data_IF_343300418897
#
_entry.id   IF_343300418897
#
_cell.length_a   1.000
_cell.length_b   1.000
_cell.length_c   1.000
_cell.angle_alpha   90.00
_cell.angle_beta   90.00
_cell.angle_gamma   90.00
#
_symmetry.space_group_name_H-M   'P 1'
#
loop_
_entity.id
_entity.type
_entity.pdbx_description
1 polymer ?
#
# COMPACT_ATOMS: atom_id res chain seq x y z
N UNK A 1 11.59 5.26 -23.13
CA UNK A 1 11.27 5.90 -22.06
C UNK A 1 10.29 5.09 -21.10
N UNK A 2 10.71 4.55 -20.18
CA UNK A 2 9.41 3.60 -19.32
C UNK A 2 8.39 4.38 -18.41
N UNK A 3 8.42 5.22 -17.99
CA UNK A 3 8.38 5.89 -16.87
C UNK A 3 8.12 7.73 -17.60
N UNK A 4 7.30 7.91 -18.17
CA UNK A 4 6.67 8.84 -18.74
C UNK A 4 5.61 9.31 -17.92
N UNK A 5 5.89 10.57 -17.24
CA UNK A 5 4.43 10.93 -16.13
C UNK A 5 3.32 11.78 -16.60
N UNK A 6 3.25 11.54 -17.66
CA UNK A 6 1.97 12.37 -18.56
C UNK A 6 2.48 13.53 -19.00
N UNK A 7 1.55 14.65 -20.14
CA UNK A 7 1.53 15.58 -20.29
C UNK A 7 1.41 16.75 -19.07
N UNK A 8 0.69 16.34 -17.93
CA UNK A 8 0.09 17.40 -16.72
C UNK A 8 -0.50 16.15 -15.81
N UNK A 9 -0.16 16.85 -14.73
CA UNK A 9 -1.13 16.45 -13.46
C UNK A 9 -2.59 15.84 -13.77
N UNK A 10 -2.70 14.62 -13.94
CA UNK A 10 -4.46 13.76 -13.65
C UNK A 10 -4.49 13.47 -15.13
N UNK A 11 -3.62 13.82 -16.18
CA UNK A 11 -3.68 13.61 -17.63
C UNK A 11 -4.84 12.23 -18.21
N UNK A 12 -4.01 11.44 -17.65
CA UNK A 12 -4.61 10.30 -17.89
C UNK A 12 -6.29 9.92 -17.15
N UNK A 13 -7.27 9.64 -17.80
CA UNK A 13 -8.47 9.45 -17.26
C UNK A 13 -8.65 8.42 -16.04
N UNK A 14 -8.37 7.79 -16.26
CA UNK A 14 -7.88 5.96 -15.48
C UNK A 14 -8.02 6.80 -14.05
N UNK A 15 -6.61 7.82 -13.93
CA UNK A 15 -6.09 8.13 -12.89
C UNK A 15 -6.85 9.63 -12.40
N UNK A 16 -7.49 10.29 -13.40
CA UNK A 16 -8.33 11.51 -13.28
C UNK A 16 -10.07 10.49 -12.14
N UNK A 17 -10.48 9.68 -12.34
CA UNK A 17 -11.61 9.03 -11.90
C UNK A 17 -11.19 8.53 -10.41
N UNK A 18 -10.03 7.81 -10.39
CA UNK A 18 -10.23 7.43 -8.92
C UNK A 18 -10.05 8.83 -8.19
N UNK A 19 -8.85 9.59 -8.46
CA UNK A 19 -8.78 10.78 -7.25
C UNK A 19 -9.97 11.68 -7.59
N UNK A 20 -10.74 11.81 -8.49
CA UNK A 20 -11.75 12.55 -8.47
C UNK A 20 -12.86 11.71 -7.20
N UNK A 21 -12.55 10.31 -7.30
CA UNK A 21 -13.50 9.79 -6.11
C UNK A 21 -13.00 9.91 -4.63
N UNK A 22 -11.97 9.96 -4.46
CA UNK A 22 -10.59 10.38 -2.95
C UNK A 22 -11.23 11.68 -2.53
N UNK A 23 -11.45 12.74 -3.80
CA UNK A 23 -11.44 14.07 -3.03
C UNK A 23 -12.94 14.00 -2.60
N UNK A 24 -14.09 13.46 -3.35
CA UNK A 24 -15.60 13.46 -3.28
C UNK A 24 -16.21 12.51 -2.06
N UNK A 25 -15.44 11.94 -1.40
CA UNK A 25 -15.51 10.76 -0.57
C UNK A 25 -14.49 10.73 1.19
N UNK A 26 -15.25 10.28 2.01
CA UNK A 26 -14.32 10.30 3.20
C UNK A 26 -14.04 9.56 3.74
N UNK A 27 -12.43 8.96 2.39
CA UNK A 27 -11.82 7.15 2.50
C UNK A 27 -10.86 7.30 4.20
N UNK A 28 -10.69 6.53 4.41
CA UNK A 28 -10.00 5.85 5.87
C UNK A 28 -8.81 5.39 5.63
N UNK A 29 -8.79 4.74 4.45
CA UNK A 29 -7.70 3.48 4.38
C UNK A 29 -7.45 3.83 2.92
N UNK A 30 -6.02 3.76 2.17
CA UNK A 30 -5.85 3.33 0.75
C UNK A 30 -4.85 2.29 0.63
N UNK A 31 -5.06 1.31 0.10
CA UNK A 31 -4.29 0.06 -0.84
C UNK A 31 -4.13 0.32 -1.77
N UNK A 32 -2.87 0.33 -2.26
CA UNK A 32 -2.66 0.07 -3.86
C UNK A 32 -1.88 -1.12 -4.04
N UNK A 33 -2.49 -2.07 -5.24
CA UNK A 33 -1.52 -3.36 -5.34
C UNK A 33 -0.89 -3.47 -6.63
N UNK A 34 0.49 -3.87 -6.54
CA UNK A 34 1.74 -4.31 -7.74
C UNK A 34 2.62 -4.84 -7.65
N UNK A 35 2.88 -5.80 -8.50
CA UNK A 35 4.13 -6.72 -8.13
C UNK A 35 5.42 -6.02 -8.93
N UNK A 36 6.28 -6.93 -8.68
CA UNK A 36 6.74 -7.72 -7.97
C UNK A 36 7.56 -7.27 -6.53
N UNK A 37 7.86 -8.03 -5.48
CA UNK A 37 9.39 -7.47 -4.82
C UNK A 37 8.62 -8.23 -3.33
N UNK A 38 8.05 -8.28 -2.59
CA UNK A 38 7.81 -8.63 -1.45
C UNK A 38 7.72 -7.30 -0.36
N UNK A 39 7.32 -6.13 -0.71
CA UNK A 39 6.90 -5.34 0.28
C UNK A 39 5.60 -4.61 0.59
N UNK A 40 5.57 -4.04 1.26
CA UNK A 40 4.86 -3.32 2.13
C UNK A 40 4.82 -1.61 2.37
N UNK A 41 4.75 -0.73 1.37
CA UNK A 41 5.49 0.35 1.35
C UNK A 41 4.46 1.24 1.77
N UNK A 42 4.84 2.39 2.87
CA UNK A 42 4.19 3.64 3.04
C UNK A 42 4.37 5.19 2.51
N UNK A 43 3.66 5.74 2.28
CA UNK A 43 4.44 7.42 2.31
C UNK A 43 5.54 7.91 3.22
N UNK A 44 6.66 8.54 2.47
CA UNK A 44 6.08 9.54 1.09
C UNK A 44 7.24 9.16 0.15
N UNK A 45 6.94 8.22 -1.13
CA UNK A 45 7.57 7.60 -2.63
C UNK A 45 8.65 9.05 -2.77
N UNK A 46 8.16 10.02 -2.99
CA UNK A 46 9.12 11.28 -3.65
C UNK A 46 9.97 11.40 -3.03
N UNK A 47 10.32 11.49 -1.35
CA UNK A 47 11.19 11.62 -0.99
C UNK A 47 12.37 11.14 -0.06
N UNK A 48 13.23 10.69 0.28
CA UNK A 48 13.98 9.99 1.62
C UNK A 48 14.04 10.74 2.59
N UNK A 49 13.94 10.07 3.43
CA UNK A 49 13.79 10.66 5.11
C UNK A 49 12.95 11.87 4.95
N UNK A 50 12.10 11.91 4.38
CA UNK A 50 10.66 12.82 4.95
C UNK A 50 9.91 11.65 5.13
N UNK A 51 9.24 12.18 6.22
CA UNK A 51 7.95 11.13 6.64
C UNK A 51 7.11 12.17 7.48
N UNK A 52 5.91 11.20 7.26
CA UNK A 52 4.42 12.05 7.85
C UNK A 52 4.70 11.25 9.41
N UNK A 53 3.42 12.62 10.20
CA UNK A 53 3.79 12.71 11.51
C UNK A 53 3.36 11.35 12.10
N UNK A 54 2.06 10.40 11.37
CA UNK A 54 1.92 9.48 11.92
C UNK A 54 3.15 7.64 11.55
N UNK A 55 3.68 8.27 10.93
CA UNK A 55 5.02 7.00 10.41
C UNK A 55 4.86 5.83 11.11
N UNK A 56 5.23 5.83 13.02
CA UNK A 56 5.29 5.16 13.48
C UNK A 56 3.65 4.33 13.69
N UNK A 57 2.97 4.23 13.28
CA UNK A 57 1.84 3.60 13.51
C UNK A 57 1.53 3.51 12.41
N UNK A 58 1.59 3.62 10.79
CA UNK A 58 1.99 3.13 9.76
C UNK A 58 3.08 1.92 9.69
N UNK A 59 4.34 2.43 10.24
CA UNK A 59 5.31 1.07 10.42
C UNK A 59 4.65 0.07 11.49
N UNK A 60 3.81 0.54 12.39
CA UNK A 60 3.72 -1.05 12.99
C UNK A 60 2.15 -1.79 12.55
N UNK A 61 1.42 -0.73 12.08
CA UNK A 61 0.39 -1.09 11.20
C UNK A 61 1.12 -2.32 10.07
N UNK A 62 1.69 -1.77 9.36
CA UNK A 62 2.39 -2.68 8.29
C UNK A 62 3.19 -3.91 8.51
N UNK A 63 4.17 -3.88 9.97
CA UNK A 63 4.57 -4.87 10.45
C UNK A 63 3.83 -6.09 10.79
N UNK A 64 2.48 -5.69 11.24
CA UNK A 64 1.11 -6.44 11.41
C UNK A 64 0.54 -7.03 9.89
N UNK A 65 0.07 -6.21 9.02
CA UNK A 65 0.34 -7.01 7.62
C UNK A 65 1.19 -7.76 7.04
N UNK A 66 2.24 -7.80 7.49
CA UNK A 66 3.73 -8.41 7.30
C UNK A 66 2.84 -9.21 7.88
N UNK A 67 3.13 -9.67 9.51
CA UNK A 67 3.39 -11.00 10.15
C UNK A 67 1.55 -11.65 9.25
N UNK A 68 0.57 -11.25 9.20
CA UNK A 68 -0.46 -11.50 8.43
C UNK A 68 -0.62 -12.38 7.13
N UNK A 69 0.40 -11.87 6.42
CA UNK A 69 0.94 -12.72 5.05
C UNK A 69 1.92 -13.62 5.72
N UNK A 70 2.99 -13.81 6.39
CA UNK A 70 3.38 -14.72 7.01
C UNK A 70 2.98 -15.81 7.40
N UNK A 71 1.62 -15.73 8.01
CA UNK A 71 0.90 -16.66 8.72
C UNK A 71 0.34 -17.66 7.54
N UNK A 72 0.13 -16.57 6.64
CA UNK A 72 -0.25 -17.51 5.23
C UNK A 72 0.51 -18.78 4.68
N UNK A 73 1.70 -18.35 4.41
CA UNK A 73 2.34 -18.95 3.81
C UNK A 73 3.76 -19.17 3.83
N UNK A 74 4.80 -18.75 4.89
CA UNK A 74 5.84 -17.99 5.64
C UNK A 74 6.80 -17.12 4.26
N UNK A 75 5.75 -16.35 3.71
CA UNK A 75 5.79 -15.42 2.62
C UNK A 75 6.90 -14.32 3.40
N UNK A 76 8.22 -13.40 3.18
CA UNK A 76 8.84 -12.31 4.12
C UNK A 76 8.26 -11.37 3.40
N UNK A 77 7.91 -10.28 3.81
CA UNK A 77 7.92 -8.99 3.65
C UNK A 77 8.26 -7.73 4.05
N UNK A 78 8.86 -7.10 3.42
CA UNK A 78 9.64 -5.76 3.96
C UNK A 78 8.92 -4.72 4.03
N UNK A 79 9.12 -3.84 5.47
CA UNK A 79 7.72 -3.17 5.99
C UNK A 79 8.41 -1.46 5.80
N UNK A 80 8.73 -0.77 4.70
CA UNK A 80 9.03 0.60 5.45
C UNK A 80 8.60 1.59 4.06
N UNK A 81 8.87 2.81 4.54
CA UNK A 81 8.75 4.03 3.57
C UNK A 81 9.30 4.14 2.23
N UNK A 82 7.92 4.34 1.25
CA UNK A 82 8.86 3.39 -0.27
C UNK A 82 9.83 4.15 -0.55
N UNK A 83 10.15 5.71 -0.49
CA UNK A 83 11.43 6.05 -1.19
C UNK A 83 12.47 5.54 -0.54
N UNK A 84 12.88 5.01 0.80
CA UNK A 84 13.90 4.87 1.50
C UNK A 84 14.37 3.21 1.52
N UNK A 85 13.25 2.00 1.29
CA UNK A 85 13.47 0.86 1.00
C UNK A 85 13.75 0.74 -0.17
N UNK A 86 12.87 1.25 -1.10
CA UNK A 86 12.41 0.88 -2.78
C UNK A 86 13.32 1.58 -3.50
N UNK A 87 12.91 2.78 -3.81
CA UNK A 87 13.86 4.21 -4.32
C UNK A 87 12.45 5.07 -4.47
N UNK A 88 12.96 6.50 -5.32
CA UNK A 88 12.54 7.62 -5.05
C UNK A 88 12.22 7.77 -6.30
N UNK A 89 10.51 7.96 -6.30
CA UNK A 89 9.80 8.37 -7.68
C UNK A 89 8.18 9.46 -6.93
N UNK A 90 8.08 10.28 -8.05
CA UNK A 90 7.07 10.95 -8.26
C UNK A 90 5.76 10.49 -8.75
N UNK A 91 4.70 11.30 -8.44
CA UNK A 91 3.25 11.16 -8.91
C UNK A 91 2.83 10.38 -8.42
N UNK A 92 3.54 8.98 -7.50
CA UNK A 92 2.23 7.88 -6.86
C UNK A 92 1.02 8.04 -5.71
N UNK A 93 0.07 7.49 -5.94
CA UNK A 93 -0.92 7.14 -5.90
C UNK A 93 -1.18 7.14 -4.61
N UNK A 94 -0.20 6.66 -3.71
CA UNK A 94 0.00 6.70 -2.11
C UNK A 94 0.31 7.71 -1.67
N UNK A 95 1.25 8.81 -2.10
CA UNK A 95 1.42 9.87 -2.04
C UNK A 95 0.20 10.67 -2.38
N UNK A 96 -0.43 11.07 -3.06
CA UNK A 96 -1.61 11.45 -3.25
C UNK A 96 -2.52 11.66 -2.09
N UNK A 97 -3.11 10.25 -2.09
CA UNK A 97 -3.74 9.26 -1.10
C UNK A 97 -3.56 10.15 0.54
N UNK A 98 -2.35 10.13 0.51
CA UNK A 98 -1.56 10.80 1.67
C UNK A 98 -1.62 12.20 1.91
N UNK A 99 -1.86 12.48 0.61
CA UNK A 99 -1.78 14.39 0.83
C UNK A 99 -3.00 14.70 0.94
N UNK A 100 -4.06 13.91 0.54
CA UNK A 100 -5.31 14.41 1.47
C UNK A 100 -5.74 13.94 2.69
N UNK A 101 -5.29 13.81 3.41
CA UNK A 101 -4.99 13.14 4.40
C UNK A 101 -5.60 11.88 5.11
N UNK A 102 -6.12 11.15 4.02
CA UNK A 102 -6.10 9.82 3.94
C UNK A 102 -5.36 8.95 5.54
N UNK A 103 -5.66 8.71 6.23
CA UNK A 103 -5.21 7.95 7.55
C UNK A 103 -3.91 6.76 7.40
N UNK A 104 -4.73 5.80 6.64
CA UNK A 104 -4.00 4.18 6.48
C UNK A 104 -3.72 4.14 5.05
N UNK A 105 -2.77 4.52 4.78
CA UNK A 105 -2.21 4.31 3.04
C UNK A 105 -0.50 3.56 3.03
N UNK A 106 -0.66 2.52 2.00
CA UNK A 106 0.18 1.08 1.60
C UNK A 106 -0.26 1.40 0.51
N UNK A 107 1.03 0.66 -0.27
CA UNK A 107 1.28 -0.36 -1.47
C UNK A 107 1.71 -1.47 -1.20
N UNK A 108 1.47 -2.88 -1.28
CA UNK A 108 1.75 -3.97 -1.64
C UNK A 108 2.45 -4.67 -2.73
N UNK A 109 3.66 -4.73 -2.74
CA UNK A 109 4.50 -5.05 -3.80
C UNK A 109 4.52 -6.86 -3.62
N UNK A 110 3.44 -7.45 -4.77
CA UNK A 110 3.11 -9.00 -4.32
C UNK A 110 3.90 -9.71 -4.63
N UNK A 111 4.26 -10.75 -3.92
CA UNK A 111 5.28 -12.12 -4.28
C UNK A 111 6.56 -11.71 -3.99
N UNK A 112 7.22 -11.99 -2.37
CA UNK A 112 8.54 -12.48 -1.80
C UNK A 112 9.05 -12.81 -2.45
N UNK A 113 10.60 -11.80 -3.39
CA UNK A 113 11.70 -12.65 -3.92
C UNK A 113 12.21 -13.62 -3.24
N UNK A 114 12.06 -13.14 -2.02
CA UNK A 114 12.67 -13.72 -1.43
C UNK A 114 12.89 -15.40 -1.28
N UNK A 115 11.16 -15.39 -1.60
CA UNK A 115 10.74 -16.66 -1.54
C UNK A 115 10.11 -17.25 -3.02
N UNK A 116 9.65 -16.25 -4.32
CA UNK A 116 8.84 -16.65 -5.12
C UNK A 116 10.45 -16.13 -6.28
N UNK A 117 11.06 -16.60 -7.38
CA UNK A 117 11.41 -15.69 -8.34
C UNK A 117 10.86 -15.53 -9.70
N UNK A 118 9.79 -15.71 -9.83
CA UNK A 118 8.55 -15.61 -10.93
C UNK A 118 8.63 -13.73 -11.72
N UNK A 119 9.20 -13.35 -10.75
CA UNK A 119 8.95 -11.73 -11.95
C UNK A 119 7.28 -11.40 -11.72
N UNK A 120 7.67 -10.70 -13.15
CA UNK A 120 5.89 -10.59 -13.45
C UNK A 120 5.36 -11.71 -13.73
N UNK A 121 5.95 -13.01 -14.26
CA UNK A 121 5.37 -14.21 -14.78
C UNK A 121 5.16 -15.23 -13.97
N UNK A 122 4.13 -14.74 -12.71
CA UNK A 122 3.60 -15.30 -12.58
C UNK A 122 3.12 -17.07 -12.86
N UNK A 123 3.34 -18.28 -12.37
CA UNK A 123 2.62 -19.35 -12.76
C UNK A 123 1.46 -19.39 -12.02
N UNK A 124 0.42 -19.96 -12.94
CA UNK A 124 -1.17 -19.84 -12.54
C UNK A 124 -1.45 -20.32 -11.51
N UNK A 125 -1.03 -22.19 -10.75
CA UNK A 125 -0.94 -22.40 -9.62
C UNK A 125 -0.75 -21.35 -8.25
N UNK A 126 -0.14 -20.67 -8.50
CA UNK A 126 -0.02 -19.58 -7.32
C UNK A 126 -0.26 -18.47 -6.94
N UNK A 127 -1.17 -17.96 -8.05
CA UNK A 127 -2.49 -16.89 -8.28
C UNK A 127 -3.04 -16.88 -7.02
N UNK A 128 -3.89 -18.14 -6.74
CA UNK A 128 -4.54 -17.95 -5.55
C UNK A 128 -4.01 -18.21 -3.94
N UNK A 129 -2.86 -18.82 -3.82
CA UNK A 129 -1.56 -18.53 -2.66
C UNK A 129 -1.47 -17.07 -2.32
N UNK A 130 -1.08 -16.49 -3.38
CA UNK A 130 -0.70 -15.11 -3.16
C UNK A 130 -1.57 -13.85 -3.25
N UNK A 131 -3.00 -14.44 -3.75
CA UNK A 131 -4.20 -13.80 -3.68
C UNK A 131 -4.48 -13.81 -1.89
N UNK A 132 -4.63 -14.98 -1.45
CA UNK A 132 -4.50 -15.28 0.18
C UNK A 132 -3.85 -14.53 1.31
N UNK A 133 -2.45 -14.85 1.13
CA UNK A 133 -1.30 -13.63 1.35
C UNK A 133 -1.59 -12.02 1.15
N UNK A 134 -2.37 -11.34 0.25
CA UNK A 134 -2.28 -10.15 0.17
C UNK A 134 -3.84 -9.57 0.77
N UNK A 135 -4.52 -10.83 0.58
CA UNK A 135 -5.74 -11.05 1.06
C UNK A 135 -5.68 -10.54 2.60
N UNK A 136 -5.02 -11.37 3.70
CA UNK A 136 -4.46 -11.25 5.00
C UNK A 136 -4.13 -9.70 5.45
N UNK A 137 -3.04 -9.35 4.56
CA UNK A 137 -2.40 -8.11 4.67
C UNK A 137 -3.27 -6.85 4.60
N UNK A 138 -4.20 -6.46 3.31
CA UNK A 138 -5.74 -5.74 3.63
C UNK A 138 -6.21 -5.83 4.28
N UNK A 139 -7.01 -7.33 4.80
CA UNK A 139 -7.78 -7.49 6.18
C UNK A 139 -7.13 -6.45 6.83
N UNK A 140 -6.15 -6.63 7.88
CA UNK A 140 -5.55 -6.04 8.97
C UNK A 140 -5.53 -4.45 8.78
N UNK A 141 -5.79 -3.64 7.68
CA UNK A 141 -5.85 -2.04 7.63
C UNK A 141 -7.61 -2.52 7.99
N UNK A 142 -8.23 -2.79 7.15
CA UNK A 142 -9.87 -3.22 7.33
C UNK A 142 -10.11 -3.16 8.77
N UNK A 143 -9.68 -4.32 9.59
CA UNK A 143 -9.94 -4.51 10.75
C UNK A 143 -9.55 -2.86 11.41
N UNK A 144 -8.23 -2.32 11.03
CA UNK A 144 -7.93 -1.67 12.35
C UNK A 144 -8.83 -0.34 12.73
N UNK A 145 -9.54 0.06 10.87
CA UNK A 145 -10.51 0.96 10.69
C UNK A 145 -11.89 0.59 11.54
N UNK A 146 -12.31 -0.80 11.18
CA UNK A 146 -13.46 -1.09 11.80
C UNK A 146 -13.19 -1.09 13.66
N UNK A 147 -12.36 -1.44 14.32
CA UNK A 147 -11.70 -0.72 15.78
C UNK A 147 -11.81 0.66 15.69
N UNK A 148 -11.46 1.29 15.48
CA UNK A 148 -11.17 2.68 15.75
C UNK A 148 -12.73 3.85 15.75
N UNK A 149 -13.31 3.07 14.88
CA UNK A 149 -14.68 3.46 14.32
C UNK A 149 -15.63 3.07 15.56
N UNK A 150 -15.51 1.60 15.83
CA UNK A 150 -16.39 1.41 16.88
C UNK A 150 -16.13 2.17 18.42
N UNK A 151 -14.67 2.30 18.48
CA UNK A 151 -14.19 3.16 19.83
C UNK A 151 -14.88 4.66 19.39
N UNK A 152 -14.54 5.60 18.36
CA UNK A 152 -15.47 7.06 18.12
C UNK A 152 -16.93 6.87 18.58
N UNK A 153 -17.76 5.77 17.90
CA UNK A 153 -19.30 5.95 18.19
C UNK A 153 -19.55 5.45 19.84
N UNK A 154 -19.02 5.27 20.21
CA UNK A 154 -18.89 4.59 21.91
C UNK A 154 -18.43 5.73 23.21
N UNK A 155 -17.99 6.72 22.60
CA UNK A 155 -17.34 8.05 23.20
C UNK A 155 -18.88 9.13 22.83
N UNK A 156 -19.23 8.95 21.57
CA UNK A 156 -20.34 10.15 21.01
C UNK A 156 -21.82 10.07 21.91
#
# INVERSE_FOLDING_TARGET
MKRFPGISKECEVEVKSYTDYLVKNKIQGFVTLHSYEGFILYPWGYQKKLYTDDRENLYKLGEEMRNAIENISGADYDVGQSADILYRANGYSNDYAKSLGIKYVFTIEIGSRKMYNFGFMVPKSYISKLAEEVFAGVLVVSQRISKENTVESNIK
#
